data_IF_440940527728
#
_entry.id   IF_440940527728
#
_cell.length_a   1.000
_cell.length_b   1.000
_cell.length_c   1.000
_cell.angle_alpha   90.00
_cell.angle_beta   90.00
_cell.angle_gamma   90.00
#
_symmetry.space_group_name_H-M   'P 1'
#
loop_
_entity.id
_entity.type
_entity.pdbx_description
1 polymer ?
#
# COMPACT_ATOMS: atom_id res chain seq x y z
N UNK A 1 13.54 -12.46 -10.48
CA UNK A 1 13.34 -10.83 -10.15
C UNK A 1 13.59 -10.86 -8.66
N UNK A 2 14.87 -9.93 -7.88
CA UNK A 2 14.85 -8.99 -7.04
C UNK A 2 13.98 -8.31 -7.05
N UNK A 3 13.05 -8.32 -6.35
CA UNK A 3 12.31 -7.24 -5.59
C UNK A 3 12.66 -6.44 -4.79
N UNK A 4 12.97 -4.86 -5.20
CA UNK A 4 13.85 -4.57 -4.54
C UNK A 4 12.57 -4.09 -3.20
N UNK A 5 13.43 -4.74 -1.91
CA UNK A 5 12.79 -4.71 -0.70
C UNK A 5 12.77 -3.11 -0.31
N UNK A 6 11.53 -2.75 0.32
CA UNK A 6 11.73 -1.53 1.35
C UNK A 6 12.56 -1.34 2.21
N UNK A 7 12.93 -0.79 2.74
CA UNK A 7 14.03 -0.18 3.68
C UNK A 7 13.43 -0.51 5.37
N UNK A 8 13.54 -1.22 5.63
CA UNK A 8 13.28 -1.38 7.25
C UNK A 8 14.36 -1.79 7.95
N UNK A 9 15.09 -1.48 9.56
CA UNK A 9 16.22 -1.72 10.16
C UNK A 9 15.26 -2.29 11.41
N UNK A 10 16.20 -2.82 12.17
CA UNK A 10 16.15 -3.41 13.27
C UNK A 10 15.40 -2.62 14.58
N UNK A 11 14.31 -2.78 14.58
CA UNK A 11 14.02 -2.27 16.04
C UNK A 11 12.53 -1.00 15.51
N UNK A 12 12.59 -1.11 13.84
CA UNK A 12 11.38 -0.49 13.21
C UNK A 12 10.33 -0.88 13.27
N UNK A 13 8.93 -0.41 14.22
CA UNK A 13 7.57 -0.46 13.46
C UNK A 13 7.17 -0.57 12.76
N UNK A 14 6.34 -1.46 11.53
CA UNK A 14 6.06 -1.13 10.04
C UNK A 14 4.83 -1.48 10.34
N UNK A 15 3.50 -1.09 9.76
CA UNK A 15 2.08 -0.66 9.51
C UNK A 15 2.30 -1.54 7.69
N UNK A 16 1.20 -2.11 7.72
CA UNK A 16 0.90 -3.05 6.40
C UNK A 16 -0.29 -2.75 6.17
N UNK A 17 -0.68 -2.16 5.41
CA UNK A 17 -2.27 -1.30 4.38
C UNK A 17 -2.04 -2.21 2.85
N UNK A 18 -3.02 -3.53 3.43
CA UNK A 18 -3.50 -4.13 2.47
C UNK A 18 -4.59 -3.33 1.37
N UNK A 19 -4.71 -3.84 -0.03
CA UNK A 19 -5.85 -3.40 -0.76
C UNK A 19 -5.61 -3.39 -1.95
N UNK A 20 -6.98 -3.47 -2.67
CA UNK A 20 -6.76 -3.52 -4.17
C UNK A 20 -6.35 -1.88 -4.98
N UNK A 21 -6.38 -1.03 -4.24
CA UNK A 21 -5.91 0.78 -4.52
C UNK A 21 -6.30 0.98 -6.20
N UNK A 22 -7.59 0.84 -6.25
CA UNK A 22 -8.33 0.61 -8.04
C UNK A 22 -9.26 1.70 -8.28
N UNK A 23 -9.05 3.25 -8.18
CA UNK A 23 -7.39 3.63 -7.72
C UNK A 23 -7.30 4.24 -6.11
N UNK A 24 -6.13 4.04 -5.87
CA UNK A 24 -5.32 4.78 -4.80
C UNK A 24 -6.35 6.52 -4.65
N UNK A 25 -6.35 6.98 -3.38
CA UNK A 25 -7.06 7.80 -3.48
C UNK A 25 -7.04 8.76 -2.15
N UNK A 26 -7.36 9.76 -1.74
CA UNK A 26 -7.21 10.65 -0.35
C UNK A 26 -7.55 9.66 0.87
N UNK A 27 -8.65 8.90 0.88
CA UNK A 27 -9.23 8.00 2.16
C UNK A 27 -7.81 6.90 2.53
N UNK A 28 -6.77 6.37 1.51
CA UNK A 28 -5.87 5.34 1.88
C UNK A 28 -4.59 6.45 2.47
N UNK A 29 -4.71 7.80 1.86
CA UNK A 29 -3.29 8.46 2.41
C UNK A 29 -3.60 8.82 4.15
N UNK A 30 -5.40 9.25 4.17
CA UNK A 30 -5.55 9.91 5.54
C UNK A 30 -5.31 8.94 6.44
N UNK A 31 -5.63 7.15 5.94
CA UNK A 31 -5.68 6.12 7.19
C UNK A 31 -4.44 5.97 7.20
N UNK A 32 -3.15 5.90 6.09
CA UNK A 32 -1.68 5.39 6.63
C UNK A 32 -0.97 7.00 7.70
N UNK A 33 -1.67 8.18 7.16
CA UNK A 33 -1.28 9.17 8.05
C UNK A 33 -1.82 9.16 9.70
N UNK A 34 -2.99 8.71 9.46
CA UNK A 34 -3.55 8.73 11.36
C UNK A 34 -3.01 7.07 11.72
N UNK A 35 -2.42 6.01 10.95
CA UNK A 35 -1.92 4.87 11.49
C UNK A 35 -0.35 5.29 12.40
N UNK A 36 0.23 5.80 11.13
CA UNK A 36 1.28 6.09 11.59
C UNK A 36 1.61 7.36 12.75
N UNK A 37 0.68 8.33 13.16
CA UNK A 37 0.55 8.97 14.32
C UNK A 37 0.44 8.03 15.37
N UNK A 38 -0.88 7.50 15.24
CA UNK A 38 -1.96 6.72 16.35
C UNK A 38 -0.84 5.29 17.19
N UNK A 39 -0.15 4.75 16.17
CA UNK A 39 0.78 3.79 16.79
C UNK A 39 1.77 3.92 16.88
N UNK A 40 2.10 5.21 16.35
CA UNK A 40 3.99 5.70 16.45
C UNK A 40 4.54 4.37 15.43
N UNK A 41 4.02 4.40 14.05
CA UNK A 41 5.06 3.36 13.18
C UNK A 41 5.81 4.54 12.56
N UNK A 42 7.19 3.60 12.32
CA UNK A 42 8.55 5.00 11.96
C UNK A 42 7.84 4.47 10.27
N UNK A 43 7.22 3.25 9.89
CA UNK A 43 6.78 3.28 8.50
C UNK A 43 5.03 2.41 7.79
N UNK A 44 4.47 2.84 7.03
CA UNK A 44 3.40 2.06 6.29
C UNK A 44 3.83 1.51 4.86
N UNK A 45 3.59 0.62 4.58
CA UNK A 45 3.67 -0.28 3.49
C UNK A 45 2.44 -0.59 2.72
N UNK A 46 2.33 0.31 1.32
CA UNK A 46 0.95 -0.37 0.56
C UNK A 46 0.92 -1.85 0.22
N UNK A 47 0.44 -2.52 0.46
CA UNK A 47 0.28 -3.81 -0.15
C UNK A 47 -0.73 -3.98 -1.27
N UNK A 48 -0.18 -3.19 -2.24
CA UNK A 48 -1.33 -3.82 -3.80
C UNK A 48 -1.87 -5.43 -4.27
N UNK A 49 -2.50 -5.38 -4.36
CA UNK A 49 -2.77 -6.67 -4.47
C UNK A 49 -3.34 -6.99 -5.84
N UNK A 50 -2.51 -8.06 -6.51
CA UNK A 50 -3.03 -8.18 -7.82
C UNK A 50 -4.56 -8.63 -8.20
N UNK A 51 -5.34 -8.88 -6.93
CA UNK A 51 -6.53 -9.11 -7.61
C UNK A 51 -7.35 -10.02 -6.76
N UNK A 52 -8.46 -10.45 -6.41
CA UNK A 52 -8.86 -11.29 -5.84
C UNK A 52 -9.67 -12.42 -6.45
N UNK A 53 -9.08 -13.52 -6.78
CA UNK A 53 -9.33 -14.22 -8.00
C UNK A 53 -10.86 -14.76 -7.62
N UNK A 54 -12.24 -14.56 -6.77
CA UNK A 54 -12.99 -15.04 -6.67
C UNK A 54 -13.82 -14.18 -7.56
N UNK A 55 -13.19 -13.05 -7.79
CA UNK A 55 -14.04 -11.73 -8.61
C UNK A 55 -13.75 -12.34 -10.17
N UNK A 56 -15.33 -12.39 -10.96
CA UNK A 56 -15.21 -12.29 -12.43
C UNK A 56 -14.32 -11.50 -13.16
N UNK A 57 -14.54 -10.13 -12.43
CA UNK A 57 -13.41 -8.77 -13.04
C UNK A 57 -12.47 -8.78 -12.27
N UNK A 58 -11.20 -8.61 -12.38
CA UNK A 58 -9.89 -7.75 -11.58
C UNK A 58 -10.27 -6.65 -11.76
N UNK A 59 -9.46 -5.90 -10.89
CA UNK A 59 -8.68 -4.41 -10.64
C UNK A 59 -7.64 -4.09 -11.91
N UNK A 60 -8.04 -3.16 -12.48
CA UNK A 60 -7.15 -2.34 -13.05
C UNK A 60 -5.43 -2.89 -13.37
N UNK A 61 -4.90 -2.59 -14.31
CA UNK A 61 -3.74 -3.13 -14.54
C UNK A 61 -2.96 -2.47 -13.20
N UNK A 62 -2.07 -3.68 -13.05
CA UNK A 62 -1.71 -3.36 -11.20
C UNK A 62 -0.86 -2.09 -11.85
N UNK A 63 0.34 -2.00 -12.94
CA UNK A 63 1.36 -1.18 -13.15
C UNK A 63 0.43 0.40 -12.92
N UNK A 64 -1.09 0.72 -13.45
CA UNK A 64 -1.45 1.91 -13.24
C UNK A 64 -1.62 1.76 -11.69
N UNK A 65 -2.13 1.13 -11.27
CA UNK A 65 -2.35 1.02 -9.74
C UNK A 65 -1.18 1.54 -8.83
N UNK A 66 0.11 1.12 -9.09
CA UNK A 66 1.33 1.46 -8.39
C UNK A 66 1.93 2.75 -8.80
N UNK A 67 1.36 3.21 -9.73
CA UNK A 67 1.46 4.62 -10.55
C UNK A 67 0.38 5.46 -9.60
N UNK A 68 -0.58 5.24 -9.14
CA UNK A 68 -1.69 6.10 -8.46
C UNK A 68 -1.37 6.11 -6.85
N UNK A 69 -0.55 4.70 -6.43
CA UNK A 69 -0.34 4.77 -5.10
C UNK A 69 0.46 5.57 -4.68
N UNK A 70 2.02 5.60 -5.99
CA UNK A 70 2.99 6.57 -5.52
C UNK A 70 2.68 7.52 -5.75
N UNK A 71 1.59 8.13 -5.98
CA UNK A 71 1.06 9.99 -6.09
C UNK A 71 0.42 10.13 -5.52
N UNK A 72 0.16 9.30 -4.16
CA UNK A 72 -0.64 9.75 -3.31
C UNK A 72 0.13 10.23 -1.41
N UNK A 73 1.70 9.63 -2.04
CA UNK A 73 2.67 9.76 -0.34
C UNK A 73 3.64 9.83 -1.08
#
# INVERSE_FOLDING_TARGET
MRYAMPYAAPGMTVGLLGGSFDPAHEGHAHITREALKRFRLDRVWWLVSPGNPLKARGPAPLGKRLERARAMM
#
